data_IF_428648634895
#
_entry.id   IF_428648634895
#
_cell.length_a   1.000
_cell.length_b   1.000
_cell.length_c   1.000
_cell.angle_alpha   90.00
_cell.angle_beta   90.00
_cell.angle_gamma   90.00
#
_symmetry.space_group_name_H-M   'P 1'
#
loop_
_entity.id
_entity.type
_entity.pdbx_description
1 polymer ?
#
# COMPACT_ATOMS: atom_id res chain seq x y z
N UNK A 1 1.79 12.69 -19.30
CA UNK A 1 1.09 12.33 -18.01
C UNK A 1 2.30 11.33 -16.88
N UNK A 2 2.40 12.64 -15.81
CA UNK A 2 2.85 11.09 -14.88
C UNK A 2 2.55 10.69 -13.79
N UNK A 3 2.72 9.36 -13.71
CA UNK A 3 1.80 8.20 -12.92
C UNK A 3 1.68 8.37 -11.47
N UNK A 4 3.02 8.89 -10.92
CA UNK A 4 3.22 9.70 -10.16
C UNK A 4 2.20 10.34 -9.03
N UNK A 5 1.86 11.54 -10.33
CA UNK A 5 1.11 12.77 -9.86
C UNK A 5 -0.15 11.87 -9.50
N UNK A 6 -0.59 11.21 -10.16
CA UNK A 6 -2.11 10.70 -9.70
C UNK A 6 -2.14 9.80 -8.75
N UNK A 7 -1.06 9.33 -8.50
CA UNK A 7 -1.01 8.98 -7.10
C UNK A 7 -1.06 10.12 -5.46
N UNK A 8 -0.11 11.30 -6.34
CA UNK A 8 0.17 12.19 -5.14
C UNK A 8 -1.03 12.92 -5.34
N UNK A 9 -1.73 13.27 -5.69
CA UNK A 9 -2.97 13.91 -6.18
C UNK A 9 -4.19 12.95 -5.14
N UNK A 10 -4.39 11.64 -4.91
CA UNK A 10 -5.13 11.03 -4.39
C UNK A 10 -4.54 11.16 -2.83
N UNK A 11 -3.42 11.98 -2.26
CA UNK A 11 -3.23 12.24 -0.96
C UNK A 11 -4.28 12.68 -0.14
N UNK A 12 -4.44 12.17 1.19
CA UNK A 12 -5.46 12.89 1.98
C UNK A 12 -7.49 12.29 1.74
N UNK A 13 -6.99 11.52 0.49
CA UNK A 13 -8.64 10.81 -0.27
C UNK A 13 -8.92 9.74 1.00
N UNK A 14 -10.28 9.93 1.58
CA UNK A 14 -11.24 8.78 2.28
C UNK A 14 -12.21 8.58 1.22
N UNK A 15 -12.38 7.36 1.25
CA UNK A 15 -13.21 6.29 0.37
C UNK A 15 -14.17 5.65 0.89
N UNK A 16 -15.97 5.85 1.62
CA UNK A 16 -16.12 5.28 2.50
C UNK A 16 -16.45 3.93 1.75
N UNK A 17 -16.63 3.00 1.64
CA UNK A 17 -17.09 1.60 1.10
C UNK A 17 -18.19 1.00 1.54
N UNK A 18 -18.55 -0.21 1.07
CA UNK A 18 -19.76 -0.77 2.19
C UNK A 18 -20.09 -1.35 3.20
N UNK A 19 -20.96 -1.88 4.03
CA UNK A 19 -20.58 -2.39 5.37
C UNK A 19 -19.73 -1.40 6.43
N UNK A 20 -19.81 -0.51 6.16
CA UNK A 20 -18.59 0.42 7.00
C UNK A 20 -17.20 0.46 6.84
N UNK A 21 -16.81 -0.06 5.80
CA UNK A 21 -15.40 -0.37 5.83
C UNK A 21 -14.71 1.05 5.10
N UNK A 22 -13.85 1.51 4.77
CA UNK A 22 -13.54 2.76 3.90
C UNK A 22 -12.03 2.67 3.71
N UNK A 23 -11.18 3.30 2.93
CA UNK A 23 -10.23 3.41 2.33
C UNK A 23 -9.39 4.87 2.60
N UNK A 24 -8.29 4.78 2.87
CA UNK A 24 -7.30 5.98 2.79
C UNK A 24 -6.27 5.82 2.49
N UNK A 25 -5.70 6.85 1.25
CA UNK A 25 -4.99 7.25 0.59
C UNK A 25 -3.78 8.10 0.81
N UNK A 26 -2.42 7.86 1.29
CA UNK A 26 -1.59 8.95 1.59
C UNK A 26 -0.81 9.12 0.86
N UNK A 27 -0.40 10.08 -0.10
CA UNK A 27 1.16 10.01 -0.39
C UNK A 27 2.12 11.19 -0.96
N UNK A 28 2.89 11.13 -0.26
CA UNK A 28 4.18 12.59 -0.21
C UNK A 28 5.10 11.91 -1.31
N UNK A 29 5.48 13.37 -2.23
CA UNK A 29 7.06 13.56 -2.91
C UNK A 29 8.44 13.41 -1.40
N UNK A 30 9.14 12.51 -2.34
CA UNK A 30 10.27 12.56 -1.08
C UNK A 30 11.24 12.37 -2.57
N UNK A 31 12.79 12.94 -1.56
CA UNK A 31 13.94 11.80 -2.72
C UNK A 31 13.93 10.87 -2.46
N UNK A 32 14.53 10.57 -3.90
CA UNK A 32 14.61 9.35 -4.45
C UNK A 32 15.47 8.85 -3.83
N UNK A 33 15.63 7.44 -3.09
CA UNK A 33 17.04 6.62 -2.41
C UNK A 33 16.66 5.38 -2.81
N UNK A 34 17.78 4.63 -2.75
CA UNK A 34 17.99 2.80 -2.70
C UNK A 34 16.62 2.34 -2.27
N UNK A 35 16.11 2.94 -0.69
CA UNK A 35 14.89 2.20 0.12
C UNK A 35 13.41 2.92 -1.02
N UNK A 36 13.57 4.04 -1.64
CA UNK A 36 12.24 4.49 -1.84
C UNK A 36 12.45 5.13 -3.28
N UNK A 37 12.90 4.12 -4.07
CA UNK A 37 13.63 4.61 -5.21
C UNK A 37 12.31 4.92 -6.77
N UNK A 38 11.11 4.76 -5.93
CA UNK A 38 9.87 5.86 -6.83
C UNK A 38 9.78 7.33 -6.21
N UNK A 39 10.95 7.45 -5.37
CA UNK A 39 10.45 8.96 -4.73
C UNK A 39 8.72 9.43 -4.24
N UNK A 40 8.56 8.40 -3.39
CA UNK A 40 7.07 8.98 -2.95
C UNK A 40 7.27 8.00 -2.01
N UNK A 41 6.72 8.58 -0.84
CA UNK A 41 6.41 7.67 0.55
C UNK A 41 5.06 8.08 0.23
N UNK A 42 4.50 6.38 0.54
CA UNK A 42 2.73 6.12 0.42
C UNK A 42 2.18 5.59 1.55
N UNK A 43 0.84 5.07 1.87
CA UNK A 43 -0.20 4.73 2.70
C UNK A 43 -1.41 4.34 2.18
N UNK A 44 -1.63 3.29 1.16
CA UNK A 44 -2.65 2.68 0.83
C UNK A 44 -3.20 1.79 1.91
N UNK A 45 -4.56 2.07 2.38
CA UNK A 45 -4.97 0.98 3.75
C UNK A 45 -6.67 1.32 3.28
N UNK A 46 -7.03 -0.06 4.01
CA UNK A 46 -8.41 -0.52 3.78
C UNK A 46 -8.75 -0.67 5.69
N UNK A 47 -10.08 -0.09 6.06
CA UNK A 47 -10.28 -0.24 7.37
C UNK A 47 -11.79 -0.67 7.65
N UNK A 48 -12.17 -1.51 8.33
CA UNK A 48 -13.03 -2.19 8.89
C UNK A 48 -14.34 -1.13 9.80
N UNK A 49 -15.78 -1.42 9.92
CA UNK A 49 -16.20 -0.70 10.60
C UNK A 49 -15.44 -0.23 11.81
N UNK A 50 -14.92 -1.44 12.68
CA UNK A 50 -14.43 -1.18 13.79
C UNK A 50 -13.32 -0.02 14.22
N UNK A 51 -12.51 0.69 12.36
CA UNK A 51 -11.38 1.19 12.50
C UNK A 51 -10.05 0.21 12.44
N UNK A 52 -10.08 -1.43 12.28
CA UNK A 52 -9.24 -1.70 12.40
C UNK A 52 -8.55 -1.64 10.53
N UNK A 53 -7.07 -1.69 10.46
CA UNK A 53 -6.68 -1.72 9.34
C UNK A 53 -6.39 -3.12 8.75
N UNK A 54 -7.30 -3.48 7.64
CA UNK A 54 -7.11 -5.11 7.49
C UNK A 54 -6.56 -5.47 6.40
N UNK A 55 -6.21 -4.18 5.74
CA UNK A 55 -5.17 -4.28 3.74
C UNK A 55 -3.91 -2.97 4.38
N UNK A 56 -3.09 -3.24 4.04
CA UNK A 56 -1.93 -2.19 3.63
C UNK A 56 -0.81 -2.24 2.90
N UNK A 57 -0.97 -0.83 2.17
CA UNK A 57 0.26 -1.29 1.03
C UNK A 57 0.83 0.43 1.37
N UNK A 58 2.70 0.39 1.73
CA UNK A 58 3.01 1.32 2.30
C UNK A 58 4.20 1.14 2.20
N UNK A 59 5.11 2.61 2.22
CA UNK A 59 6.54 1.64 2.36
C UNK A 59 7.60 2.59 3.24
N UNK A 60 6.29 3.08 4.52
CA UNK A 60 7.26 3.92 5.66
C UNK A 60 7.93 3.37 6.14
N UNK A 61 8.37 2.01 5.92
CA UNK A 61 9.36 1.14 7.27
C UNK A 61 9.81 -0.08 6.15
N UNK A 62 11.66 0.12 6.14
CA UNK A 62 12.28 -0.81 6.13
C UNK A 62 11.65 -2.10 6.27
N UNK A 63 11.50 -3.03 5.15
CA UNK A 63 10.80 -4.59 5.30
C UNK A 63 11.93 -5.36 4.62
N UNK A 64 12.98 -6.19 5.22
CA UNK A 64 13.69 -6.84 4.95
C UNK A 64 13.41 -8.14 4.86
N UNK A 65 13.47 -8.58 3.63
CA UNK A 65 12.91 -10.19 3.23
C UNK A 65 13.57 -11.51 4.29
N UNK A 66 12.75 -12.18 4.56
CA UNK A 66 13.02 -13.53 5.50
C UNK A 66 14.52 -13.97 5.06
N UNK A 67 15.25 -14.38 5.65
CA UNK A 67 16.76 -15.01 5.39
C UNK A 67 16.16 -16.38 5.25
N UNK A 68 15.51 -17.25 5.26
CA UNK A 68 15.53 -18.32 4.64
C UNK A 68 15.02 -18.63 3.78
N UNK A 69 14.83 -17.17 2.85
CA UNK A 69 14.91 -17.21 1.29
C UNK A 69 16.13 -16.78 0.63
N UNK A 70 16.99 -16.41 1.30
CA UNK A 70 18.23 -15.95 0.96
C UNK A 70 18.08 -14.67 0.21
N UNK A 71 17.00 -13.78 0.26
CA UNK A 71 16.79 -12.47 -0.07
C UNK A 71 17.68 -11.90 0.79
N UNK A 72 18.31 -10.66 -0.19
CA UNK A 72 19.42 -9.77 0.46
C UNK A 72 18.61 -8.69 0.17
N UNK A 73 17.93 -8.11 -0.73
CA UNK A 73 17.34 -6.93 -0.70
C UNK A 73 16.95 -6.37 -0.32
N UNK A 74 16.88 -4.96 0.61
CA UNK A 74 16.31 -4.56 1.28
C UNK A 74 14.87 -3.85 0.66
N UNK A 75 13.80 -3.82 0.70
CA UNK A 75 12.30 -2.91 0.45
C UNK A 75 11.40 -1.91 1.52
N UNK A 76 11.33 -0.81 0.88
CA UNK A 76 10.17 -0.20 2.31
C UNK A 76 8.95 -0.59 1.76
N UNK A 77 8.88 -1.25 0.31
CA UNK A 77 7.28 -1.46 -0.52
C UNK A 77 6.94 -2.58 0.39
N UNK A 78 5.86 -2.79 0.88
CA UNK A 78 4.97 -3.77 1.35
C UNK A 78 3.56 -4.05 1.37
N UNK A 79 3.05 -5.00 1.84
CA UNK A 79 1.66 -5.23 1.97
C UNK A 79 1.53 -5.40 3.53
N UNK A 80 0.59 -5.07 4.01
CA UNK A 80 -0.18 -5.63 5.30
C UNK A 80 -1.22 -6.35 5.34
N UNK A 81 -1.69 -7.21 5.52
CA UNK A 81 -2.40 -8.07 5.35
C UNK A 81 -3.50 -8.52 6.74
N UNK A 82 -4.03 -8.10 7.73
CA UNK A 82 -4.13 -8.12 9.09
C UNK A 82 -2.77 -8.24 9.90
N UNK A 83 -2.37 -9.30 9.92
CA UNK A 83 -0.90 -9.39 10.63
C UNK A 83 -0.02 -9.64 10.19
N UNK A 84 -0.08 -10.49 8.62
CA UNK A 84 0.83 -10.30 7.88
C UNK A 84 1.95 -9.64 6.78
N UNK A 85 3.01 -9.11 7.04
CA UNK A 85 3.82 -8.76 6.03
C UNK A 85 4.09 -9.05 4.48
N UNK A 86 3.41 -8.61 3.52
CA UNK A 86 4.30 -9.61 2.69
C UNK A 86 4.87 -8.22 1.62
N UNK A 87 6.11 -9.22 1.06
CA UNK A 87 7.07 -8.15 0.13
C UNK A 87 6.17 -8.07 -1.14
N UNK A 88 6.12 -6.34 -1.50
CA UNK A 88 5.97 -6.62 -3.04
C UNK A 88 6.60 -4.89 -3.38
N UNK A 89 6.98 -5.17 -4.59
CA UNK A 89 7.01 -4.33 -5.93
C UNK A 89 6.21 -3.95 -7.03
N UNK A 90 6.75 -2.61 -7.01
CA UNK A 90 5.60 -1.92 -8.61
C UNK A 90 6.52 -1.37 -9.34
N UNK A 91 5.97 -1.26 -10.47
CA UNK A 91 6.82 -0.79 -11.52
C UNK A 91 6.15 0.54 -11.57
N UNK A 92 4.46 1.14 -11.69
CA UNK A 92 4.21 2.13 -12.05
C UNK A 92 3.10 2.70 -10.50
N UNK A 93 2.66 3.97 -10.72
CA UNK A 93 1.69 3.86 -9.57
C UNK A 93 0.19 3.48 -10.00
N UNK A 94 -0.17 3.51 -10.75
CA UNK A 94 -1.24 2.92 -11.54
C UNK A 94 -1.53 1.38 -10.87
N UNK A 95 -0.29 0.66 -11.08
CA UNK A 95 -0.40 -0.97 -11.06
C UNK A 95 -0.35 -0.91 -9.27
N UNK A 96 0.28 -0.16 -8.77
CA UNK A 96 0.14 0.31 -7.54
C UNK A 96 -1.00 0.22 -6.91
N UNK A 97 -2.04 1.39 -7.14
CA UNK A 97 -3.61 1.41 -7.54
C UNK A 97 -4.25 0.57 -7.46
N UNK A 98 -4.30 0.03 -8.74
CA UNK A 98 -4.88 -1.20 -9.20
C UNK A 98 -4.88 -2.36 -8.32
N UNK A 99 -3.33 -2.98 -7.98
CA UNK A 99 -3.48 -3.76 -7.17
C UNK A 99 -4.02 -3.43 -5.57
N UNK A 100 -3.66 -2.08 -4.79
CA UNK A 100 -4.21 -2.28 -3.69
C UNK A 100 -6.00 -2.44 -3.76
N UNK A 101 -6.72 -1.70 -4.69
CA UNK A 101 -8.26 -1.89 -5.03
C UNK A 101 -8.31 -3.35 -5.11
N UNK A 102 -7.60 -4.33 -5.41
CA UNK A 102 -7.83 -6.03 -6.26
C UNK A 102 -7.83 -6.36 -4.49
N UNK A 103 -6.73 -6.01 -3.96
CA UNK A 103 -7.03 -6.79 -2.46
C UNK A 103 -7.44 -6.32 -1.73
N UNK A 104 -8.37 -4.94 -1.61
CA UNK A 104 -9.19 -4.35 -0.84
C UNK A 104 -10.95 -5.24 -1.37
N UNK A 105 -10.92 -4.87 -2.27
CA UNK A 105 -12.17 -5.72 -3.30
C UNK A 105 -12.17 -6.91 -2.49
N UNK A 106 -11.51 -7.83 -2.78
CA UNK A 106 -10.99 -9.52 -2.47
C UNK A 106 -11.67 -9.35 -1.30
N UNK A 107 -10.51 -8.78 0.33
CA UNK A 107 -10.48 -8.81 1.41
C UNK A 107 -12.28 -8.43 1.80
N UNK A 108 -12.97 -7.78 0.92
CA UNK A 108 -14.37 -6.90 1.45
C UNK A 108 -15.51 -8.31 1.20
N UNK A 109 -14.96 -8.90 -0.38
CA UNK A 109 -15.97 -9.61 -0.89
C UNK A 109 -15.96 -10.73 0.11
N UNK A 110 -14.75 -11.30 0.64
CA UNK A 110 -14.38 -12.61 1.06
C UNK A 110 -15.13 -12.23 3.06
N UNK A 111 -15.24 -11.32 3.42
CA UNK A 111 -15.62 -11.04 4.58
C UNK A 111 -16.69 -10.42 5.07
N UNK A 112 -17.82 -10.28 4.15
CA UNK A 112 -19.09 -9.68 4.72
C UNK A 112 -19.96 -10.36 5.75
#
# INVERSE_FOLDING_TARGET
>A
MNDLENLLNLNGEIFPMDNGYWVKFEAKKVPKSIAIPHGVKYSLTLHDKKNQRVIGYDNAHSFKSSKKYGVKKETYDHIHKQMDIVAYEFETASQLIEDFWKSAEYYMDNNK
#
